data_IF_256032597774
#
_entry.id   IF_256032597774
#
_cell.length_a   1.000
_cell.length_b   1.000
_cell.length_c   1.000
_cell.angle_alpha   90.00
_cell.angle_beta   90.00
_cell.angle_gamma   90.00
#
_symmetry.space_group_name_H-M   'P 1'
#
loop_
_entity.id
_entity.type
_entity.pdbx_description
1 polymer ?
#
# COMPACT_ATOMS: atom_id res chain seq x y z
N UNK A 1 14.28 -3.75 -8.43
CA UNK A 1 12.99 -2.72 -8.52
C UNK A 1 12.90 -3.28 -7.37
N UNK A 2 12.82 -1.99 -6.23
CA UNK A 2 12.50 -2.12 -5.30
C UNK A 2 11.22 -2.54 -4.76
N UNK A 3 10.99 -3.64 -3.85
CA UNK A 3 9.32 -3.83 -3.76
C UNK A 3 9.03 -3.08 -2.37
N UNK A 4 7.78 -2.76 -2.84
CA UNK A 4 6.96 -2.33 -1.70
C UNK A 4 6.45 -3.08 -0.82
N UNK A 5 6.19 -2.80 0.16
CA UNK A 5 5.72 -3.31 1.54
C UNK A 5 4.34 -4.24 0.90
N UNK A 6 4.96 -5.60 1.24
CA UNK A 6 4.06 -7.18 1.16
C UNK A 6 2.57 -6.85 1.96
N UNK A 7 2.62 -6.89 2.84
CA UNK A 7 1.01 -6.29 4.15
C UNK A 7 1.33 -4.70 4.43
N UNK A 8 -0.09 -4.40 5.25
CA UNK A 8 -0.24 -2.62 5.49
C UNK A 8 -1.22 -2.59 6.62
N UNK A 9 -0.56 -1.79 7.25
CA UNK A 9 -1.59 -1.99 8.59
C UNK A 9 -2.80 -0.92 8.38
N UNK A 10 -4.26 -1.54 8.49
CA UNK A 10 -5.46 -1.42 7.80
C UNK A 10 -5.90 -0.73 9.17
N UNK A 11 -6.21 0.54 9.66
CA UNK A 11 -6.82 1.20 10.62
C UNK A 11 -8.32 1.31 10.17
N UNK A 12 -8.89 2.31 11.30
CA UNK A 12 -10.85 2.33 11.62
C UNK A 12 -10.79 3.42 10.62
N UNK A 13 -10.26 4.30 9.87
CA UNK A 13 -10.14 5.33 8.29
C UNK A 13 -9.72 4.75 7.63
N UNK A 14 -8.92 3.65 7.00
CA UNK A 14 -8.78 2.80 5.96
C UNK A 14 -10.33 1.95 6.03
N UNK A 15 -10.53 1.44 7.01
CA UNK A 15 -11.69 0.45 6.90
C UNK A 15 -13.03 1.39 6.25
N UNK A 16 -13.11 2.64 7.19
CA UNK A 16 -14.45 3.50 6.78
C UNK A 16 -14.44 3.84 5.38
N UNK A 17 -13.47 4.03 4.58
CA UNK A 17 -13.34 3.92 3.28
C UNK A 17 -14.06 3.22 2.33
N UNK A 18 -13.30 1.68 2.57
CA UNK A 18 -14.03 0.57 1.93
C UNK A 18 -15.24 0.26 2.32
N UNK A 19 -15.99 0.51 3.51
CA UNK A 19 -17.34 0.00 3.90
C UNK A 19 -18.34 1.35 3.46
N UNK A 20 -18.38 2.93 2.58
CA UNK A 20 -18.61 3.11 1.72
C UNK A 20 -18.74 2.70 0.20
N UNK A 21 -17.88 1.76 0.27
CA UNK A 21 -17.70 0.93 -1.20
C UNK A 21 -18.27 -0.43 -0.86
N UNK A 22 -19.01 -0.78 -0.06
CA UNK A 22 -19.31 -2.43 0.97
C UNK A 22 -18.38 -3.23 -0.02
N UNK A 23 -16.98 -3.12 0.65
CA UNK A 23 -16.08 -4.07 0.65
C UNK A 23 -14.89 -4.31 2.22
N UNK A 24 -15.78 -3.63 3.03
CA UNK A 24 -14.73 -3.66 4.41
C UNK A 24 -15.02 -5.11 4.85
N UNK A 25 -16.08 -5.61 5.07
CA UNK A 25 -16.80 -7.21 5.27
C UNK A 25 -15.62 -8.24 4.28
N UNK A 26 -15.98 -8.11 3.33
CA UNK A 26 -15.10 -8.79 2.14
C UNK A 26 -13.67 -8.70 2.70
N UNK A 27 -13.15 -7.93 2.50
CA UNK A 27 -11.76 -7.37 2.99
C UNK A 27 -11.14 -7.87 4.12
N UNK A 28 -12.03 -7.81 5.23
CA UNK A 28 -11.35 -8.38 6.91
C UNK A 28 -11.68 -9.86 6.66
N UNK A 29 -12.77 -10.22 6.29
CA UNK A 29 -12.86 -11.83 6.15
C UNK A 29 -11.64 -12.69 5.61
N UNK A 30 -11.31 -11.87 4.71
CA UNK A 30 -10.95 -13.17 3.27
C UNK A 30 -8.96 -12.78 3.71
N UNK A 31 -9.41 -11.64 4.02
CA UNK A 31 -7.77 -11.23 3.99
C UNK A 31 -6.95 -10.02 5.05
N UNK A 32 -7.94 -10.24 6.15
CA UNK A 32 -7.44 -9.59 7.36
C UNK A 32 -7.02 -10.23 8.86
N UNK A 33 -5.99 -10.30 8.85
CA UNK A 33 -5.57 -11.01 10.07
C UNK A 33 -5.61 -9.14 11.64
N UNK A 34 -6.62 -9.62 12.68
CA UNK A 34 -6.43 -8.60 13.35
C UNK A 34 -5.36 -8.63 14.39
N UNK A 35 -4.99 -7.93 14.89
CA UNK A 35 -3.92 -7.22 15.90
C UNK A 35 -4.09 -6.09 16.89
N UNK A 36 -4.34 -6.58 17.54
CA UNK A 36 -4.99 -6.44 19.54
C UNK A 36 -4.12 -5.78 19.48
N UNK A 37 -2.78 -5.83 19.83
CA UNK A 37 -2.18 -5.21 20.86
C UNK A 37 -0.31 -5.35 19.71
N UNK A 38 0.59 -4.59 20.25
CA UNK A 38 1.94 -4.19 20.32
C UNK A 38 2.58 -5.32 20.59
N UNK A 39 3.76 -6.34 20.13
CA UNK A 39 4.31 -7.26 20.78
C UNK A 39 5.96 -6.44 21.07
N UNK A 40 6.42 -5.95 22.46
CA UNK A 40 7.44 -5.70 22.18
C UNK A 40 8.84 -6.86 22.54
N UNK A 41 9.56 -6.80 21.67
CA UNK A 41 10.76 -8.10 22.01
C UNK A 41 12.04 -7.33 22.20
N UNK A 42 12.15 -7.11 23.61
CA UNK A 42 13.39 -6.82 24.53
C UNK A 42 14.25 -7.58 23.82
N UNK A 43 16.20 -6.46 24.14
CA UNK A 43 17.69 -7.15 24.05
C UNK A 43 17.63 -8.30 25.13
N UNK A 44 16.79 -8.14 25.63
CA UNK A 44 17.33 -9.12 27.04
C UNK A 44 16.39 -10.15 26.31
N UNK A 45 15.73 -10.51 25.56
CA UNK A 45 15.11 -11.64 25.15
C UNK A 45 13.53 -11.92 25.60
N UNK A 46 12.72 -10.38 26.58
CA UNK A 46 11.70 -10.17 26.76
C UNK A 46 10.91 -10.04 26.76
N UNK A 47 9.41 -10.07 26.15
CA UNK A 47 8.40 -10.17 25.58
C UNK A 47 7.28 -9.22 26.40
N UNK A 48 6.83 -8.54 25.71
CA UNK A 48 5.88 -7.29 26.81
C UNK A 48 4.57 -7.30 25.56
N UNK A 49 3.57 -7.28 26.12
CA UNK A 49 2.65 -7.42 25.08
C UNK A 49 1.65 -5.71 25.25
N UNK A 50 1.23 -4.84 24.63
CA UNK A 50 0.68 -3.28 24.82
C UNK A 50 -0.68 -3.47 23.88
N UNK A 51 -1.69 -3.68 24.80
CA UNK A 51 -3.03 -3.82 24.39
C UNK A 51 -3.02 -2.49 23.25
N UNK A 52 -3.65 -2.40 21.99
CA UNK A 52 -3.63 -0.86 21.07
C UNK A 52 -4.98 0.23 22.25
N UNK A 53 -5.81 -0.84 23.07
CA UNK A 53 -7.52 -0.30 23.17
C UNK A 53 -7.51 -1.25 24.48
N UNK A 54 -8.04 -0.87 25.39
CA UNK A 54 -8.41 -1.13 26.29
C UNK A 54 -10.04 -2.10 25.89
N UNK A 55 -10.73 -1.84 25.25
CA UNK A 55 -12.22 -1.91 24.77
C UNK A 55 -12.01 -2.97 23.47
N UNK A 56 -10.65 -3.72 23.36
CA UNK A 56 -10.96 -4.68 22.19
C UNK A 56 -10.45 -4.14 20.82
N UNK A 57 -10.29 -3.03 20.55
CA UNK A 57 -10.26 -2.56 19.30
C UNK A 57 -8.71 -2.87 18.59
N UNK A 58 -8.93 -3.31 17.57
CA UNK A 58 -7.85 -3.62 16.90
C UNK A 58 -7.53 -3.22 15.39
N UNK A 59 -6.16 -3.12 14.57
CA UNK A 59 -6.24 -3.00 13.43
C UNK A 59 -5.95 -4.47 12.72
N UNK A 60 -5.49 -4.61 11.50
CA UNK A 60 -5.63 -5.50 10.38
C UNK A 60 -4.83 -5.25 9.77
N UNK A 61 -3.67 -6.72 9.55
CA UNK A 61 -2.73 -6.74 8.57
C UNK A 61 -3.32 -7.44 7.55
N UNK A 62 -3.14 -6.59 6.42
CA UNK A 62 -3.95 -7.14 5.22
C UNK A 62 -2.75 -6.80 3.85
N UNK A 63 -2.57 -8.12 3.52
CA UNK A 63 -2.34 -8.21 1.76
C UNK A 63 -2.27 -7.11 1.30
N UNK A 64 -1.11 -5.89 0.28
CA UNK A 64 -1.29 -5.28 -0.37
C UNK A 64 -2.02 -5.58 -1.64
N UNK A 65 -1.45 -6.69 -2.09
CA UNK A 65 -1.97 -7.05 -3.66
C UNK A 65 -3.77 -7.37 -3.54
N UNK A 66 -3.98 -8.28 -2.67
CA UNK A 66 -5.25 -8.47 -2.40
C UNK A 66 -5.87 -7.33 -2.24
N UNK A 67 -5.85 -6.66 -1.09
CA UNK A 67 -6.52 -5.09 -1.61
C UNK A 67 -6.85 -4.52 -2.77
N UNK A 68 -5.11 -4.19 -3.56
CA UNK A 68 -5.35 -3.77 -4.91
C UNK A 68 -6.11 -4.39 -5.84
N UNK A 69 -5.96 -5.67 -6.15
CA UNK A 69 -7.11 -6.61 -6.91
C UNK A 69 -8.54 -6.23 -6.72
N UNK A 70 -8.77 -6.30 -5.26
CA UNK A 70 -10.45 -6.08 -4.77
C UNK A 70 -10.90 -4.96 -4.94
N UNK A 71 -9.83 -3.92 -5.04
CA UNK A 71 -10.36 -2.47 -5.64
C UNK A 71 -10.57 -2.43 -7.26
N UNK A 72 -10.02 -3.16 -7.87
CA UNK A 72 -9.90 -2.52 -9.44
C UNK A 72 -10.89 -3.87 -9.67
N UNK A 73 -11.40 -4.83 -9.52
CA UNK A 73 -12.46 -5.88 -9.64
C UNK A 73 -13.76 -5.02 -9.14
N UNK A 74 -13.58 -4.35 -8.00
CA UNK A 74 -14.37 -3.79 -7.70
C UNK A 74 -15.04 -2.41 -8.46
N UNK A 75 -13.89 -1.83 -8.62
CA UNK A 75 -14.16 -0.71 -10.15
C UNK A 75 -14.75 -0.81 -11.72
N UNK A 76 -14.51 -2.21 -11.89
CA UNK A 76 -14.75 -2.71 -12.82
C UNK A 76 -15.94 -3.22 -13.23
N UNK A 77 -16.43 -3.37 -12.36
CA UNK A 77 -18.03 -3.69 -11.84
C UNK A 77 -19.16 -2.41 -12.38
N UNK A 78 -18.31 -1.80 -12.25
CA UNK A 78 -19.02 -0.31 -12.76
C UNK A 78 -19.05 0.14 -14.45
N UNK A 79 -19.95 -0.02 -15.16
CA UNK A 79 -20.14 -0.31 -16.75
C UNK A 79 -19.36 1.29 -17.24
N UNK A 80 -19.45 2.37 -16.57
CA UNK A 80 -18.96 3.62 -16.91
C UNK A 80 -17.52 3.79 -16.47
N UNK A 81 -16.48 2.62 -16.21
CA UNK A 81 -14.65 2.85 -15.44
C UNK A 81 -14.73 1.78 -16.23
N UNK A 82 -13.39 2.14 -16.72
CA UNK A 82 -12.38 1.56 -17.69
C UNK A 82 -10.69 1.74 -16.98
N UNK A 83 -10.69 0.48 -16.73
CA UNK A 83 -8.97 0.50 -16.70
C UNK A 83 -8.09 -0.31 -17.53
N UNK A 84 -7.23 1.17 -17.82
CA UNK A 84 -6.23 0.96 -19.11
C UNK A 84 -4.70 0.19 -18.62
N UNK A 85 -4.15 -0.76 -18.28
CA UNK A 85 -3.12 -0.80 -17.46
C UNK A 85 -2.05 -0.98 -18.89
N UNK A 86 -0.84 -1.16 -18.21
CA UNK A 86 0.40 -0.59 -18.98
C UNK A 86 0.44 0.45 -20.28
N UNK A 87 -0.46 1.71 -18.97
CA UNK A 87 -0.63 3.00 -19.43
C UNK A 87 0.28 4.04 -18.80
N UNK A 88 1.53 4.40 -19.43
CA UNK A 88 2.42 4.98 -18.31
C UNK A 88 2.80 6.78 -18.59
N UNK A 89 1.70 7.42 -17.82
CA UNK A 89 1.88 8.36 -18.26
C UNK A 89 3.06 9.73 -18.15
N UNK A 90 3.31 10.45 -19.66
CA UNK A 90 4.33 10.41 -19.82
C UNK A 90 4.78 12.57 -19.08
N UNK A 91 3.49 13.00 -20.04
CA UNK A 91 3.11 14.38 -19.84
C UNK A 91 1.66 14.94 -19.72
N UNK A 92 1.33 15.80 -19.11
CA UNK A 92 0.32 16.12 -19.39
C UNK A 92 -0.25 17.88 -19.57
N UNK A 93 -1.11 18.41 -19.84
CA UNK A 93 -1.56 19.74 -20.36
C UNK A 93 -2.55 20.01 -19.13
N UNK A 94 -2.38 20.53 -17.96
CA UNK A 94 -3.88 20.90 -16.72
C UNK A 94 -4.57 22.00 -17.17
N UNK A 95 -3.98 22.76 -18.20
CA UNK A 95 -4.91 23.91 -18.49
C UNK A 95 -6.06 23.02 -19.64
N UNK A 96 -5.29 22.63 -20.96
CA UNK A 96 -6.39 22.01 -21.61
C UNK A 96 -6.75 20.39 -21.44
N UNK A 97 -6.58 20.10 -20.23
CA UNK A 97 -6.91 18.46 -19.41
C UNK A 97 -6.67 17.64 -20.71
N UNK A 98 -5.12 17.48 -21.89
CA UNK A 98 -4.84 16.82 -22.51
C UNK A 98 -3.44 15.82 -21.74
N UNK A 99 -3.36 14.49 -21.92
CA UNK A 99 -2.40 13.70 -21.11
C UNK A 99 -1.81 13.09 -22.34
N UNK A 100 -0.44 12.63 -22.93
CA UNK A 100 -0.02 11.77 -23.39
C UNK A 100 0.74 10.53 -22.57
N UNK A 101 -0.03 9.46 -22.84
CA UNK A 101 0.37 7.96 -22.28
C UNK A 101 1.48 6.95 -23.33
N UNK A 102 2.39 6.36 -22.56
CA UNK A 102 3.44 5.56 -23.30
C UNK A 102 2.36 3.99 -23.31
N UNK A 103 1.77 2.95 -23.63
CA UNK A 103 1.65 1.95 -24.01
C UNK A 103 3.21 0.52 -23.59
N UNK A 104 3.55 0.57 -22.46
CA UNK A 104 5.01 0.04 -22.37
C UNK A 104 5.10 -1.01 -22.81
N UNK A 105 3.74 -1.74 -23.48
CA UNK A 105 3.91 -3.05 -24.16
C UNK A 105 4.13 -2.98 -25.63
N UNK A 106 3.27 -1.91 -26.20
CA UNK A 106 3.26 -2.07 -27.36
C UNK A 106 4.32 -0.68 -28.02
N UNK A 107 4.90 -0.03 -26.95
CA UNK A 107 5.63 1.34 -26.92
C UNK A 107 4.75 2.62 -27.73
N UNK A 108 3.71 2.54 -28.11
CA UNK A 108 3.03 3.89 -29.08
C UNK A 108 2.79 4.70 -28.13
N UNK A 109 2.70 5.88 -28.46
CA UNK A 109 2.15 7.13 -27.56
C UNK A 109 0.64 7.09 -28.18
N UNK A 110 -0.24 7.23 -26.75
CA UNK A 110 -1.75 7.71 -27.14
C UNK A 110 -1.94 8.87 -26.08
N UNK A 111 -2.90 9.47 -26.86
CA UNK A 111 -3.17 10.95 -26.60
C UNK A 111 -4.67 11.18 -26.24
N UNK A 112 -4.98 11.24 -25.18
CA UNK A 112 -6.00 11.30 -24.39
C UNK A 112 -6.41 13.23 -23.67
N UNK A 113 -7.96 13.17 -23.45
CA UNK A 113 -8.43 14.53 -23.79
C UNK A 113 -9.23 13.76 -22.47
N UNK A 114 -9.28 14.81 -21.15
CA UNK A 114 -10.25 14.85 -19.67
C UNK A 114 -10.88 16.73 -19.12
N UNK A 115 -12.18 16.44 -19.07
CA UNK A 115 -12.56 17.39 -17.98
C UNK A 115 -11.96 17.42 -17.02
N UNK A 116 -11.29 16.30 -16.40
CA UNK A 116 -11.09 15.99 -14.72
C UNK A 116 -10.24 15.52 -14.73
N UNK A 117 -9.01 15.77 -14.15
CA UNK A 117 -7.48 14.69 -13.91
C UNK A 117 -7.43 14.62 -12.61
N UNK A 118 -7.60 13.14 -12.27
CA UNK A 118 -6.98 12.97 -10.81
C UNK A 118 -6.00 12.38 -10.16
N UNK A 119 -5.16 12.86 -9.72
CA UNK A 119 -3.70 12.37 -9.98
C UNK A 119 -3.71 11.41 -8.64
N UNK A 120 -3.91 9.95 -8.82
CA UNK A 120 -3.52 8.77 -7.76
C UNK A 120 -1.84 7.67 -7.88
N UNK A 121 -1.29 8.62 -8.71
CA UNK A 121 -0.32 7.84 -9.09
C UNK A 121 1.36 7.76 -8.30
N UNK A 122 1.16 8.30 -6.98
CA UNK A 122 2.25 7.78 -5.54
C UNK A 122 2.89 9.03 -5.68
N UNK A 123 3.91 7.96 -4.83
CA UNK A 123 4.49 9.38 -4.45
C UNK A 123 5.48 9.65 -5.04
N UNK A 124 5.81 9.14 -6.40
CA UNK A 124 6.74 9.80 -7.47
C UNK A 124 5.88 9.95 -8.48
N UNK A 125 4.92 10.76 -8.40
CA UNK A 125 3.33 11.59 -9.03
C UNK A 125 4.64 11.83 -10.61
N UNK A 126 4.05 11.61 -11.43
CA UNK A 126 4.27 12.98 -12.97
C UNK A 126 2.97 13.85 -12.98
N UNK A 127 1.87 13.31 -12.50
CA UNK A 127 0.91 14.39 -12.25
C UNK A 127 1.53 15.70 -11.46
N UNK A 128 1.81 15.43 -10.21
CA UNK A 128 2.56 16.68 -9.25
C UNK A 128 3.53 17.15 -9.64
N UNK A 129 3.90 16.67 -10.30
CA UNK A 129 5.43 17.14 -11.10
C UNK A 129 4.92 18.32 -12.43
N UNK A 130 3.74 17.87 -13.31
CA UNK A 130 2.70 18.72 -13.91
C UNK A 130 2.69 20.38 -13.19
N UNK A 131 2.00 19.96 -12.10
CA UNK A 131 1.12 21.05 -11.01
C UNK A 131 2.73 22.17 -10.38
N UNK A 132 3.65 21.35 -10.59
CA UNK A 132 4.76 22.39 -10.26
C UNK A 132 5.39 23.46 -10.96
N UNK A 133 5.11 23.07 -12.58
CA UNK A 133 5.39 23.60 -13.25
C UNK A 133 4.60 25.11 -13.22
N UNK A 134 3.61 25.24 -12.24
CA UNK A 134 2.54 26.30 -12.41
C UNK A 134 2.55 27.40 -11.45
N UNK A 135 2.27 28.82 -11.79
CA UNK A 135 2.23 29.41 -10.04
C UNK A 135 1.85 29.30 -8.85
N UNK A 136 2.38 29.66 -8.22
CA UNK A 136 1.38 29.14 -6.15
C UNK A 136 1.49 28.06 -5.89
N UNK A 137 2.79 27.34 -6.69
CA UNK A 137 2.37 25.97 -6.25
C UNK A 137 3.41 25.48 -5.37
N UNK A 138 3.15 25.35 -3.80
CA UNK A 138 3.90 25.10 -2.73
C UNK A 138 4.67 23.81 -2.59
N UNK A 139 5.60 23.15 -2.41
CA UNK A 139 6.34 21.83 -2.45
C UNK A 139 7.50 21.66 -1.79
N UNK A 140 7.43 20.71 -0.98
CA UNK A 140 8.91 19.98 -0.88
C UNK A 140 8.70 18.85 -0.12
N UNK A 141 9.85 18.10 -0.99
CA UNK A 141 11.03 16.64 -0.38
C UNK A 141 11.81 16.91 -0.41
N UNK A 142 11.78 15.27 0.56
CA UNK A 142 12.89 15.23 1.81
C UNK A 142 13.15 13.69 1.61
N UNK A 143 14.24 13.06 1.58
CA UNK A 143 14.71 11.82 1.87
C UNK A 143 15.06 11.54 2.99
N UNK A 144 14.44 10.85 4.05
CA UNK A 144 15.19 10.11 5.23
C UNK A 144 16.54 9.39 5.09
N UNK A 145 17.03 9.28 5.81
CA UNK A 145 18.25 8.45 6.09
C UNK A 145 17.96 6.76 6.13
N UNK A 146 16.92 6.74 6.38
CA UNK A 146 16.67 5.13 6.92
C UNK A 146 15.89 4.40 5.65
N UNK A 147 16.70 3.59 5.68
CA UNK A 147 16.04 2.82 3.89
C UNK A 147 14.81 1.38 4.99
N UNK A 148 14.18 0.88 4.32
CA UNK A 148 13.64 -0.59 4.84
C UNK A 148 13.81 -1.53 4.09
N UNK A 149 13.75 -3.27 4.67
CA UNK A 149 13.83 -4.54 3.98
C UNK A 149 13.23 -4.77 4.43
N UNK A 150 12.47 -6.20 3.62
CA UNK A 150 11.60 -7.24 4.13
C UNK A 150 11.73 -8.09 4.16
N UNK A 151 11.79 -9.09 5.15
CA UNK A 151 12.33 -10.21 5.95
C UNK A 151 11.17 -10.72 6.18
N UNK A 152 10.78 -12.13 5.61
CA UNK A 152 9.75 -13.33 6.15
C UNK A 152 10.20 -14.40 7.00
N UNK A 153 9.44 -14.67 8.49
CA UNK A 153 9.42 -15.83 8.97
C UNK A 153 8.22 -16.36 8.73
N UNK A 154 8.77 -17.96 8.10
CA UNK A 154 7.68 -18.89 7.33
C UNK A 154 6.86 -19.33 8.35
N UNK A 155 6.10 -19.76 8.26
CA UNK A 155 5.19 -20.86 9.39
C UNK A 155 5.98 -22.30 9.95
N UNK A 156 6.15 -22.22 11.21
CA UNK A 156 6.49 -23.77 11.59
C UNK A 156 5.68 -25.42 10.86
N UNK A 157 6.36 -26.31 10.66
CA UNK A 157 5.94 -27.74 10.22
C UNK A 157 5.09 -28.04 11.03
N UNK A 158 4.14 -27.73 12.48
CA UNK A 158 3.35 -28.05 13.27
C UNK A 158 2.59 -26.89 13.25
N UNK A 159 2.25 -25.27 12.84
CA UNK A 159 1.41 -24.84 12.84
C UNK A 159 1.71 -23.66 14.26
N UNK A 160 2.16 -24.37 14.85
CA UNK A 160 2.72 -23.96 16.53
C UNK A 160 2.59 -22.51 16.40
N UNK A 161 2.41 -21.26 17.25
CA UNK A 161 2.93 -20.02 17.54
C UNK A 161 4.11 -20.04 17.67
N UNK A 162 5.10 -19.22 17.07
CA UNK A 162 6.16 -18.95 17.68
C UNK A 162 6.36 -18.52 18.87
N UNK A 163 6.52 -19.25 19.95
CA UNK A 163 6.92 -19.19 21.06
C UNK A 163 8.61 -18.81 20.76
N UNK A 164 9.37 -19.48 20.13
CA UNK A 164 10.86 -19.04 19.97
C UNK A 164 10.97 -18.45 19.39
N UNK A 165 10.64 -17.49 18.88
CA UNK A 165 11.39 -15.86 19.18
C UNK A 165 12.31 -15.16 20.31
N UNK A 166 12.75 -16.34 20.92
CA UNK A 166 13.20 -16.20 22.47
C UNK A 166 14.41 -16.29 22.29
N UNK A 167 15.33 -16.90 20.74
CA UNK A 167 17.06 -16.70 20.69
C UNK A 167 17.06 -16.13 19.28
N UNK A 168 17.84 -14.76 19.97
CA UNK A 168 18.26 -13.94 19.06
C UNK A 168 19.19 -14.83 17.55
N UNK A 169 19.29 -15.96 17.70
CA UNK A 169 20.18 -16.32 16.88
C UNK A 169 19.73 -16.80 15.34
N UNK A 170 18.51 -17.09 15.31
CA UNK A 170 17.69 -16.73 14.10
C UNK A 170 17.34 -15.33 13.49
N UNK A 171 17.27 -14.53 13.74
CA UNK A 171 17.76 -13.21 13.22
C UNK A 171 19.15 -13.02 13.02
N UNK A 172 19.84 -13.10 13.55
CA UNK A 172 21.22 -13.05 13.70
C UNK A 172 21.70 -13.79 12.44
N UNK A 173 21.71 -15.00 11.93
CA UNK A 173 21.82 -15.95 11.04
C UNK A 173 21.27 -14.80 9.66
N UNK A 174 20.16 -14.02 9.76
CA UNK A 174 19.78 -13.60 8.72
C UNK A 174 20.63 -12.14 8.22
N UNK A 175 21.10 -11.62 9.19
CA UNK A 175 22.04 -10.67 8.99
C UNK A 175 23.96 -10.95 8.67
N UNK A 176 24.35 -12.40 8.65
CA UNK A 176 25.32 -12.59 8.11
C UNK A 176 25.65 -12.58 6.19
#
# INVERSE_FOLDING_TARGET
>A
MLRRSINLAMSIRGRAGLKTMGLEDKIIKNHGIPMVARMIHNKDNTIKSIQYNKDGKCIYSVGRRYLNEELLTKAEEFPNVHVHFCHKLLTADLTKGTMIFLNTKTKEELHVEADLLIGCDGAYSSMRKEMMKRPHFNYSQQYIPHGYMELCIPATPDNEIFDELTTPEILLDFFK
#
